data_IF_864698700235
#
_entry.id   IF_864698700235
#
_cell.length_a   1.000
_cell.length_b   1.000
_cell.length_c   1.000
_cell.angle_alpha   90.00
_cell.angle_beta   90.00
_cell.angle_gamma   90.00
#
_symmetry.space_group_name_H-M   'P 1'
#
loop_
_entity.id
_entity.type
_entity.pdbx_description
1 polymer ?
#
# COMPACT_ATOMS: atom_id res chain seq x y z
N UNK A 1 -4.26 20.05 -13.39
CA UNK A 1 -4.58 18.71 -13.12
C UNK A 1 -5.19 17.99 -13.67
N UNK A 2 -5.96 18.34 -14.66
CA UNK A 2 -6.51 17.53 -15.53
C UNK A 2 -5.38 16.32 -16.16
N UNK A 3 -4.01 16.41 -16.60
CA UNK A 3 -2.93 15.55 -16.64
C UNK A 3 -2.66 14.74 -15.03
N UNK A 4 -2.79 15.50 -14.76
CA UNK A 4 -2.30 14.37 -12.92
C UNK A 4 -3.46 13.43 -12.92
N UNK A 5 -4.88 13.83 -13.13
CA UNK A 5 -6.28 13.09 -12.85
C UNK A 5 -5.71 11.84 -14.08
N UNK A 6 -5.42 12.20 -15.45
CA UNK A 6 -5.09 11.43 -16.37
C UNK A 6 -4.65 9.97 -16.06
N UNK A 7 -2.71 10.51 -15.40
CA UNK A 7 -2.07 9.69 -15.35
C UNK A 7 -2.47 8.62 -14.05
N UNK A 8 -2.49 9.09 -12.98
CA UNK A 8 -3.88 8.55 -12.06
C UNK A 8 -4.77 7.15 -12.14
N UNK A 9 -5.69 7.58 -13.23
CA UNK A 9 -6.44 6.78 -13.62
C UNK A 9 -5.93 5.72 -14.58
N UNK A 10 -4.96 5.80 -15.70
CA UNK A 10 -4.35 4.77 -16.75
C UNK A 10 -3.55 4.35 -15.68
N UNK A 11 -3.00 4.83 -14.98
CA UNK A 11 -2.23 3.71 -13.56
C UNK A 11 -3.19 2.55 -13.23
N UNK A 12 -4.34 3.18 -12.46
CA UNK A 12 -5.55 2.05 -11.78
C UNK A 12 -6.06 1.48 -13.30
N UNK A 13 -5.95 1.65 -14.27
CA UNK A 13 -6.72 0.94 -15.48
C UNK A 13 -5.45 -0.28 -15.53
N UNK A 14 -4.27 -0.07 -15.60
CA UNK A 14 -3.12 -0.61 -15.57
C UNK A 14 -3.11 -1.84 -14.71
N UNK A 15 -3.61 -1.02 -13.50
CA UNK A 15 -3.03 -2.49 -12.40
C UNK A 15 -4.93 -2.90 -12.40
N UNK A 16 -5.54 -2.84 -13.06
CA UNK A 16 -6.66 -3.72 -12.68
C UNK A 16 -6.62 -4.87 -14.52
N UNK A 17 -5.69 -4.20 -14.99
CA UNK A 17 -5.89 -5.23 -16.58
C UNK A 17 -4.54 -6.31 -16.22
N UNK A 18 -3.09 -6.13 -14.70
CA UNK A 18 -2.68 -7.10 -14.45
C UNK A 18 -3.56 -7.64 -13.60
N UNK A 19 -5.18 -7.42 -12.66
CA UNK A 19 -5.38 -8.36 -12.02
C UNK A 19 -6.42 -9.41 -13.11
N UNK A 20 -6.62 -9.04 -14.22
CA UNK A 20 -7.34 -10.14 -15.17
C UNK A 20 -6.39 -11.17 -15.52
N UNK A 21 -5.02 -11.08 -15.89
CA UNK A 21 -3.93 -11.78 -16.24
C UNK A 21 -3.99 -13.08 -15.35
N UNK A 22 -3.93 -14.30 -16.37
CA UNK A 22 -4.29 -15.70 -16.07
C UNK A 22 -2.45 -15.56 -15.88
N UNK A 23 -1.67 -15.12 -14.69
CA UNK A 23 -0.21 -15.22 -14.45
C UNK A 23 -0.06 -15.48 -12.41
N UNK A 24 1.47 -16.01 -12.31
CA UNK A 24 1.62 -16.16 -10.72
C UNK A 24 1.45 -14.84 -10.06
N UNK A 25 0.88 -15.11 -8.92
CA UNK A 25 1.13 -14.06 -7.80
C UNK A 25 1.68 -12.85 -8.10
N UNK A 26 3.29 -13.61 -7.36
CA UNK A 26 4.16 -12.71 -7.62
C UNK A 26 4.54 -12.41 -9.29
N UNK A 27 4.42 -12.76 -10.35
CA UNK A 27 4.68 -12.13 -11.25
C UNK A 27 3.48 -10.68 -11.27
N UNK A 28 2.21 -11.14 -10.86
CA UNK A 28 1.55 -9.86 -10.81
C UNK A 28 2.21 -8.82 -9.97
N UNK A 29 2.57 -8.76 -8.89
CA UNK A 29 3.23 -7.86 -8.21
C UNK A 29 4.34 -7.36 -8.76
N UNK A 30 5.22 -8.18 -9.49
CA UNK A 30 6.43 -7.28 -10.07
C UNK A 30 6.22 -6.32 -11.43
N UNK A 31 4.97 -6.72 -11.98
CA UNK A 31 4.30 -6.11 -12.99
C UNK A 31 3.41 -4.74 -12.24
N UNK A 32 3.16 -4.59 -11.17
CA UNK A 32 2.35 -3.51 -10.26
C UNK A 32 3.62 -3.11 -9.93
N UNK A 33 4.55 -3.52 -9.58
CA UNK A 33 5.79 -2.22 -8.65
C UNK A 33 5.88 -1.88 -10.12
N UNK A 34 6.63 -2.35 -11.15
CA UNK A 34 7.09 -1.68 -11.99
C UNK A 34 5.77 -0.63 -12.64
N UNK A 35 4.36 -0.77 -12.79
CA UNK A 35 3.41 0.25 -12.98
C UNK A 35 3.38 1.70 -12.11
N UNK A 36 3.47 1.27 -10.99
CA UNK A 36 3.84 2.45 -9.78
C UNK A 36 4.99 3.06 -9.78
N UNK A 37 5.70 2.48 -9.93
CA UNK A 37 7.17 3.28 -10.68
C UNK A 37 7.48 4.47 -11.60
N UNK A 38 6.99 3.77 -12.87
CA UNK A 38 6.06 4.58 -13.39
C UNK A 38 5.45 5.73 -13.59
N UNK A 39 4.08 5.28 -12.89
CA UNK A 39 3.49 6.29 -12.51
C UNK A 39 3.66 7.54 -11.60
N UNK A 40 4.77 7.26 -10.56
CA UNK A 40 5.40 8.23 -10.11
C UNK A 40 6.36 9.07 -10.66
N UNK A 41 7.04 8.30 -11.45
CA UNK A 41 7.98 9.17 -12.51
C UNK A 41 7.36 10.02 -13.70
N UNK A 42 5.83 9.92 -14.15
CA UNK A 42 5.32 10.18 -14.50
C UNK A 42 4.69 11.67 -14.02
N UNK A 43 3.91 11.43 -12.69
CA UNK A 43 3.65 12.54 -11.83
C UNK A 43 4.90 13.60 -11.26
N UNK A 44 6.09 13.17 -11.74
CA UNK A 44 7.58 13.79 -10.92
C UNK A 44 7.81 14.55 -12.23
N UNK A 45 7.49 14.16 -13.37
CA UNK A 45 7.63 15.05 -14.80
C UNK A 45 7.06 15.81 -14.74
N UNK A 46 5.85 15.95 -14.50
CA UNK A 46 4.50 16.85 -14.71
C UNK A 46 4.54 17.70 -13.98
N UNK A 47 5.32 17.52 -12.90
CA UNK A 47 5.10 18.72 -11.61
C UNK A 47 6.29 19.66 -11.98
N UNK A 48 7.33 19.04 -12.79
CA UNK A 48 8.53 19.93 -13.11
C UNK A 48 7.86 20.62 -14.41
N UNK A 49 7.14 20.34 -15.07
CA UNK A 49 5.88 21.09 -16.35
C UNK A 49 5.23 22.06 -15.78
N UNK A 50 4.62 22.08 -14.85
CA UNK A 50 3.35 22.71 -14.40
C UNK A 50 3.93 23.71 -12.92
N UNK A 51 3.10 24.74 -12.27
CA UNK A 51 2.81 24.99 -10.90
C UNK A 51 1.59 24.61 -10.36
N UNK A 52 1.37 24.48 -9.66
CA UNK A 52 -0.21 24.44 -8.78
C UNK A 52 -0.60 25.77 -9.11
N UNK A 53 -1.91 25.63 -9.82
CA UNK A 53 -2.53 26.79 -9.88
C UNK A 53 -3.60 26.92 -8.20
N UNK A 54 -3.42 26.53 -7.10
CA UNK A 54 -3.92 26.87 -5.92
C UNK A 54 -2.85 26.41 -4.53
N UNK A 55 -2.84 26.65 -3.74
CA UNK A 55 -2.28 26.23 -2.80
C UNK A 55 -3.27 24.80 -1.97
N UNK A 56 -4.21 24.60 -2.28
CA UNK A 56 -5.17 23.50 -2.32
C UNK A 56 -4.93 22.66 -2.81
N UNK A 57 -4.63 22.96 -4.80
CA UNK A 57 -4.35 21.63 -5.32
C UNK A 57 -2.95 21.04 -4.83
N UNK A 58 -1.90 21.59 -4.31
CA UNK A 58 -0.61 21.52 -3.89
C UNK A 58 -0.81 20.37 -2.48
N UNK A 59 -1.51 21.18 -1.27
CA UNK A 59 -1.90 20.14 -0.60
C UNK A 59 -2.91 18.96 -0.87
N UNK A 60 -3.75 18.84 -2.04
CA UNK A 60 -4.55 18.02 -2.32
C UNK A 60 -3.25 16.23 -3.13
N UNK A 61 -1.93 17.39 -4.01
CA UNK A 61 -1.34 16.44 -4.24
C UNK A 61 -1.01 15.48 -3.12
N UNK A 62 -0.04 16.13 -2.56
CA UNK A 62 0.76 15.59 -1.65
C UNK A 62 0.36 14.75 -0.56
N UNK A 63 -0.90 15.64 -0.06
CA UNK A 63 -1.93 14.48 0.94
C UNK A 63 -2.55 13.39 0.49
N UNK A 64 -2.70 13.61 -0.50
CA UNK A 64 -4.24 12.46 -1.40
C UNK A 64 -3.01 11.84 -2.67
N UNK A 65 -3.16 12.35 -3.68
CA UNK A 65 -3.25 11.47 -5.08
C UNK A 65 -1.21 11.04 -4.97
N UNK A 66 -0.03 11.91 -4.52
CA UNK A 66 1.12 10.90 -4.68
C UNK A 66 0.91 9.59 -3.52
N UNK A 67 0.48 10.17 -2.51
CA UNK A 67 0.27 9.00 -0.82
C UNK A 67 -0.04 7.47 -1.88
N UNK A 68 -1.35 7.70 -2.46
CA UNK A 68 -2.76 6.94 -3.18
C UNK A 68 -1.27 5.90 -4.17
N UNK A 69 -0.77 6.46 -4.94
CA UNK A 69 0.46 5.51 -5.76
C UNK A 69 1.18 5.09 -4.89
N UNK A 70 2.22 6.19 -4.20
CA UNK A 70 3.18 5.84 -3.48
C UNK A 70 3.07 4.44 -2.18
N UNK A 71 1.99 5.03 -1.29
CA UNK A 71 1.59 3.62 -1.02
C UNK A 71 1.35 2.31 -1.31
N UNK A 72 1.13 2.37 -2.81
CA UNK A 72 0.76 1.42 -3.24
C UNK A 72 1.94 0.62 -3.46
N UNK A 73 2.88 1.34 -4.27
CA UNK A 73 4.27 0.99 -4.52
C UNK A 73 4.62 -0.46 -3.63
N UNK A 74 4.84 1.17 -2.04
CA UNK A 74 5.41 0.24 -1.18
C UNK A 74 4.75 -1.02 -0.64
N UNK A 75 3.51 -0.89 -0.74
CA UNK A 75 2.41 -2.21 -0.61
C UNK A 75 2.94 -3.34 -1.49
N UNK A 76 3.24 -3.40 -2.78
CA UNK A 76 3.53 -4.13 -3.59
C UNK A 76 5.09 -4.76 -3.33
N UNK A 77 6.05 -3.55 -2.99
CA UNK A 77 7.33 -4.32 -2.13
C UNK A 77 7.43 -5.13 -0.84
N UNK A 78 6.40 -4.71 -0.37
CA UNK A 78 6.67 -5.32 0.86
C UNK A 78 5.92 -6.70 0.83
N UNK A 79 4.35 -7.17 -0.59
CA UNK A 79 3.84 -8.23 -0.86
C UNK A 79 4.94 -9.17 -1.48
N UNK A 80 5.86 -8.16 -2.21
CA UNK A 80 6.92 -9.61 -3.35
C UNK A 80 7.40 -9.86 -2.13
N UNK A 81 8.28 -9.08 -1.15
CA UNK A 81 9.46 -9.86 0.06
C UNK A 81 8.12 -10.81 0.65
N UNK A 82 6.89 -10.75 1.06
CA UNK A 82 5.70 -11.73 1.90
C UNK A 82 5.44 -12.87 1.05
N UNK A 83 5.53 -12.15 -0.42
CA UNK A 83 5.43 -13.88 -1.04
C UNK A 83 6.85 -14.94 -1.29
N UNK A 84 7.97 -14.15 -0.74
CA UNK A 84 9.17 -14.79 -1.18
C UNK A 84 9.30 -15.95 -0.15
N UNK A 85 9.31 -14.94 1.02
CA UNK A 85 9.57 -14.94 2.02
C UNK A 85 8.52 -16.36 3.26
N UNK A 86 7.03 -15.96 2.73
CA UNK A 86 6.25 -17.08 3.20
C UNK A 86 6.21 -18.51 3.20
N UNK A 87 6.07 -19.33 3.84
CA UNK A 87 6.02 -21.10 3.77
C UNK A 87 5.22 -21.45 2.88
N UNK A 88 5.41 -22.02 1.44
CA UNK A 88 4.85 -22.79 0.80
C UNK A 88 3.56 -23.79 1.10
N UNK A 89 4.26 -24.63 2.22
CA UNK A 89 3.63 -25.71 2.84
C UNK A 89 3.67 -25.58 3.82
N UNK A 90 2.34 -26.17 4.79
CA UNK A 90 2.15 -25.90 6.06
C UNK A 90 1.00 -24.75 6.73
N UNK A 91 -0.27 -24.94 6.87
CA UNK A 91 -1.29 -23.81 7.15
C UNK A 91 -0.93 -22.97 8.37
N UNK A 92 -0.60 -24.00 9.01
CA UNK A 92 -0.16 -23.72 10.58
C UNK A 92 1.16 -23.10 10.48
N UNK A 93 2.26 -22.88 9.95
CA UNK A 93 3.33 -22.21 10.13
C UNK A 93 2.94 -21.13 9.25
N UNK A 94 2.31 -21.10 7.87
CA UNK A 94 1.88 -19.54 7.06
C UNK A 94 1.06 -18.62 7.94
N UNK A 95 0.17 -19.22 9.07
CA UNK A 95 -0.23 -18.53 10.01
C UNK A 95 0.26 -18.03 11.19
N UNK A 96 1.65 -18.90 11.77
CA UNK A 96 2.53 -18.25 12.49
C UNK A 96 3.32 -16.93 11.71
N UNK A 97 3.56 -17.20 10.84
CA UNK A 97 4.63 -15.92 9.58
C UNK A 97 3.32 -15.01 9.71
N UNK A 98 2.43 -15.16 9.35
CA UNK A 98 1.15 -14.04 9.18
C UNK A 98 1.35 -12.89 10.52
N UNK A 99 0.58 -14.11 11.29
CA UNK A 99 0.59 -13.28 12.62
C UNK A 99 1.83 -12.13 13.45
N UNK A 100 3.17 -12.98 12.87
CA UNK A 100 4.32 -12.36 13.15
C UNK A 100 3.91 -11.03 12.07
N UNK A 101 3.72 -10.90 10.85
CA UNK A 101 3.55 -9.74 10.26
C UNK A 101 2.62 -9.11 10.81
N UNK A 102 1.71 -9.16 11.10
CA UNK A 102 0.60 -8.41 11.65
C UNK A 102 1.22 -7.54 12.97
N UNK A 103 1.97 -8.37 13.83
CA UNK A 103 2.77 -8.04 15.08
C UNK A 103 3.51 -6.54 14.29
N UNK A 104 4.63 -6.88 13.74
CA UNK A 104 5.69 -5.76 13.07
C UNK A 104 4.66 -4.61 12.72
N UNK A 105 3.65 -4.86 12.05
CA UNK A 105 2.83 -3.95 11.47
C UNK A 105 2.01 -3.10 12.46
N UNK A 106 1.67 -3.64 12.98
CA UNK A 106 0.91 -3.14 14.49
C UNK A 106 1.80 -1.68 15.39
N UNK A 107 3.50 -2.18 15.55
CA UNK A 107 4.12 -1.42 16.08
C UNK A 107 4.30 0.25 15.00
N UNK A 108 4.74 -0.56 13.51
CA UNK A 108 4.85 0.74 12.80
C UNK A 108 3.44 1.69 12.59
N UNK A 109 2.04 0.92 12.55
CA UNK A 109 0.95 1.45 12.81
C UNK A 109 1.09 2.40 14.34
N UNK A 110 1.15 2.23 15.38
CA UNK A 110 1.37 2.54 16.44
C UNK A 110 2.59 4.27 16.06
N UNK A 111 3.63 4.05 16.01
CA UNK A 111 4.23 5.37 15.54
C UNK A 111 3.68 6.01 14.62
N UNK A 112 3.04 5.93 13.72
CA UNK A 112 2.09 7.00 12.82
C UNK A 112 0.36 7.06 13.12
N UNK A 113 0.40 6.98 14.77
CA UNK A 113 -0.99 6.62 15.23
C UNK A 113 -2.09 7.85 14.89
N UNK A 114 -0.96 9.23 15.40
CA UNK A 114 -1.58 10.28 15.56
C UNK A 114 -1.92 11.58 14.17
N UNK A 115 -0.63 11.09 13.56
CA UNK A 115 -0.95 11.35 11.87
C UNK A 115 -2.20 10.45 11.24
N UNK A 116 -2.03 9.56 11.31
CA UNK A 116 -3.31 8.52 10.91
C UNK A 116 -5.03 9.53 11.35
N UNK A 117 -4.58 9.35 13.01
CA UNK A 117 -5.85 10.01 13.42
C UNK A 117 -5.90 11.30 12.57
N UNK A 118 -5.09 11.98 12.06
CA UNK A 118 -5.10 13.60 11.51
C UNK A 118 -5.65 13.57 10.21
N UNK A 119 -5.37 12.01 9.26
CA UNK A 119 -5.49 12.01 7.84
C UNK A 119 -6.93 11.31 7.50
N UNK A 120 -6.96 10.93 8.86
CA UNK A 120 -8.86 9.87 8.71
C UNK A 120 -9.96 10.94 9.27
N UNK A 121 -10.15 12.02 9.73
CA UNK A 121 -10.96 13.06 9.98
C UNK A 121 -10.54 13.79 9.37
N UNK A 122 -10.08 14.07 8.30
CA UNK A 122 -9.45 14.86 7.14
C UNK A 122 -9.69 16.25 7.65
N UNK A 123 -8.60 16.37 8.62
CA UNK A 123 -8.27 17.91 9.14
C UNK A 123 -7.29 18.25 8.20
N UNK A 124 -7.72 20.03 8.46
CA UNK A 124 -6.80 20.55 7.21
C UNK A 124 -6.00 22.28 8.39
N UNK A 125 -5.95 21.77 9.54
CA UNK A 125 -5.90 22.30 10.49
C UNK A 125 -4.12 22.55 10.21
N UNK A 126 -3.29 21.33 9.98
CA UNK A 126 -1.77 21.61 10.02
C UNK A 126 -1.79 21.42 7.98
N UNK A 127 -2.58 21.60 7.26
CA UNK A 127 -2.07 20.80 5.78
C UNK A 127 -1.30 21.95 5.14
N UNK A 128 -0.96 23.27 5.22
CA UNK A 128 -0.36 24.11 4.91
C UNK A 128 0.96 23.80 5.77
N UNK A 129 1.43 23.61 6.48
CA UNK A 129 2.84 22.74 7.06
C UNK A 129 2.80 21.48 6.76
N UNK A 130 2.37 20.61 6.23
CA UNK A 130 2.62 19.12 6.14
C UNK A 130 2.51 19.07 4.50
N UNK A 131 1.75 19.82 3.82
CA UNK A 131 1.74 19.50 2.20
C UNK A 131 2.32 20.16 1.34
N UNK A 132 2.70 21.68 1.93
CA UNK A 132 3.40 22.69 0.81
C UNK A 132 4.72 22.46 1.38
N UNK A 133 5.77 22.34 -0.47
CA UNK A 133 6.76 22.42 -0.57
C UNK A 133 7.95 23.55 0.01
N UNK A 134 7.35 24.77 0.18
CA UNK A 134 7.31 25.92 0.58
C UNK A 134 7.76 25.94 2.29
N UNK A 135 7.60 24.52 2.54
CA UNK A 135 7.78 24.54 4.62
C UNK A 135 9.42 24.72 5.03
N UNK A 136 9.62 25.85 5.46
CA UNK A 136 10.74 25.91 6.62
C UNK A 136 11.54 24.51 6.67
N UNK A 137 10.63 24.33 7.71
CA UNK A 137 11.00 23.22 8.51
C UNK A 137 11.40 21.80 7.63
N UNK A 138 11.29 22.08 6.21
CA UNK A 138 11.75 21.00 5.16
C UNK A 138 13.29 20.55 4.72
N UNK A 139 13.49 22.08 5.21
CA UNK A 139 15.12 22.11 5.07
C UNK A 139 16.03 21.89 6.09
N UNK A 140 15.25 21.47 7.36
CA UNK A 140 15.53 20.88 8.72
C UNK A 140 15.86 18.92 8.10
N UNK A 141 15.28 18.70 7.29
CA UNK A 141 15.44 17.08 7.86
C UNK A 141 15.93 16.27 5.86
N UNK A 142 15.62 16.97 4.86
CA UNK A 142 15.77 16.99 3.82
C UNK A 142 17.25 16.78 3.33
N UNK A 143 17.92 15.59 2.81
CA UNK A 143 19.14 15.36 2.67
C UNK A 143 19.44 15.78 1.02
N UNK A 144 19.51 16.89 0.83
CA UNK A 144 19.63 17.76 -0.37
C UNK A 144 20.43 17.13 -1.84
N UNK A 145 20.97 15.59 -1.10
CA UNK A 145 21.50 15.37 -2.22
C UNK A 145 20.91 13.90 -2.41
N UNK A 146 20.12 13.22 -1.98
CA UNK A 146 19.29 12.36 -2.14
C UNK A 146 17.55 12.72 -2.52
N UNK A 147 17.02 13.26 -1.84
CA UNK A 147 15.53 13.92 -1.71
C UNK A 147 15.57 14.94 -3.12
N UNK A 148 14.09 14.90 -3.85
CA UNK A 148 13.76 16.00 -4.77
C UNK A 148 12.61 16.82 -4.18
N UNK A 149 13.14 17.91 -3.89
CA UNK A 149 12.97 19.07 -2.80
C UNK A 149 11.29 19.37 -3.75
N UNK A 150 11.19 19.26 -5.05
CA UNK A 150 10.28 19.41 -5.79
C UNK A 150 8.89 18.37 -5.93
N UNK A 151 9.56 17.16 -5.50
CA UNK A 151 8.44 16.59 -5.65
C UNK A 151 8.16 15.75 -3.86
N UNK A 152 8.40 16.01 -2.69
CA UNK A 152 8.14 15.57 -1.49
C UNK A 152 8.26 17.18 -0.67
N UNK A 153 7.39 16.82 0.24
CA UNK A 153 6.66 17.29 1.77
C UNK A 153 7.27 17.04 2.91
N UNK A 154 7.44 17.79 3.64
CA UNK A 154 7.30 17.28 5.46
C UNK A 154 7.01 15.62 5.21
N UNK A 155 5.46 15.47 5.32
CA UNK A 155 4.91 14.17 5.84
C UNK A 155 3.92 13.38 4.69
N UNK A 156 4.00 13.66 3.36
CA UNK A 156 3.95 12.99 2.14
C UNK A 156 4.81 11.41 2.61
N UNK A 157 5.28 11.31 2.70
CA UNK A 157 6.06 9.71 2.40
C UNK A 157 4.88 9.13 4.06
N UNK A 158 5.14 9.92 4.80
CA UNK A 158 3.98 9.29 6.12
C UNK A 158 2.70 9.12 5.99
N UNK A 159 2.06 10.01 5.15
CA UNK A 159 0.85 9.62 4.34
C UNK A 159 0.58 8.42 3.05
N UNK A 160 1.85 8.40 2.34
CA UNK A 160 1.98 7.05 1.57
C UNK A 160 2.41 5.36 2.70
N UNK A 161 2.75 6.19 4.02
CA UNK A 161 2.80 4.67 5.04
C UNK A 161 1.57 4.54 5.27
N UNK A 162 0.76 5.21 5.68
CA UNK A 162 -0.55 4.73 6.01
C UNK A 162 -1.60 4.29 5.02
N UNK A 163 -1.27 4.51 3.95
CA UNK A 163 -1.81 3.96 2.67
C UNK A 163 -1.39 2.43 2.73
N UNK A 164 -0.02 2.68 2.50
CA UNK A 164 0.69 1.06 3.05
C UNK A 164 0.12 0.06 3.55
N UNK A 165 0.15 0.50 5.01
CA UNK A 165 -0.66 -0.01 6.28
C UNK A 165 -2.12 -1.00 5.93
N UNK A 166 -2.84 0.16 5.33
CA UNK A 166 -3.95 -0.11 5.51
C UNK A 166 -4.19 -1.46 4.45
N UNK A 167 -3.20 -1.30 3.70
CA UNK A 167 -3.37 -2.53 2.72
C UNK A 167 -2.89 -3.73 3.12
N UNK A 168 -1.64 -3.40 3.62
CA UNK A 168 -1.05 -4.57 4.20
C UNK A 168 -2.07 -5.39 5.07
N UNK A 169 -2.31 -4.84 6.30
CA UNK A 169 -3.23 -5.03 7.09
C UNK A 169 -4.31 -6.09 6.58
N UNK A 170 -5.44 -5.21 5.62
CA UNK A 170 -6.25 -6.07 4.92
C UNK A 170 -5.87 -7.13 4.13
N UNK A 171 -4.56 -7.41 3.69
CA UNK A 171 -4.15 -8.44 2.94
C UNK A 171 -4.06 -9.87 4.08
N UNK A 172 -3.17 -9.10 5.03
CA UNK A 172 -2.72 -10.19 6.10
C UNK A 172 -4.37 -10.71 6.82
N UNK A 173 -4.99 -10.27 6.63
CA UNK A 173 -6.46 -10.70 7.41
C UNK A 173 -6.90 -11.33 6.14
N UNK A 174 -7.50 -11.25 5.27
CA UNK A 174 -7.71 -11.92 3.81
C UNK A 174 -6.97 -13.25 4.17
N UNK A 175 -5.69 -13.14 4.12
CA UNK A 175 -4.80 -14.64 4.01
C UNK A 175 -4.77 -15.50 5.02
N UNK A 176 -5.47 -14.87 6.59
CA UNK A 176 -5.34 -15.70 7.79
C UNK A 176 -6.88 -16.36 7.35
N UNK A 177 -8.04 -15.36 6.86
CA UNK A 177 -9.25 -16.16 7.04
C UNK A 177 -9.32 -17.02 5.59
N UNK A 178 -8.81 -16.92 4.55
CA UNK A 178 -8.41 -17.98 3.53
C UNK A 178 -8.06 -19.30 4.36
N UNK A 179 -6.72 -19.50 5.15
CA UNK A 179 -6.48 -20.51 5.74
C UNK A 179 -7.21 -20.97 6.81
N UNK A 180 -8.56 -19.63 7.44
CA UNK A 180 -9.40 -21.15 8.12
C UNK A 180 -10.60 -21.34 7.34
N UNK A 181 -10.72 -21.33 6.07
CA UNK A 181 -11.85 -21.68 5.47
C UNK A 181 -11.53 -22.96 4.81
N UNK A 182 -10.13 -23.14 4.47
CA UNK A 182 -9.49 -24.52 3.71
C UNK A 182 -9.80 -25.53 5.12
N UNK A 183 -9.47 -25.23 6.44
CA UNK A 183 -10.11 -26.57 7.04
C UNK A 183 -11.22 -26.74 7.73
N UNK A 184 -11.92 -25.99 7.19
CA UNK A 184 -13.76 -26.32 7.17
C UNK A 184 -13.81 -27.76 6.40
N UNK A 185 -13.02 -27.54 5.17
CA UNK A 185 -13.66 -28.90 3.82
C UNK A 185 -12.88 -29.58 4.21
N UNK A 186 -12.12 -29.78 5.35
CA UNK A 186 -11.69 -31.02 5.30
C UNK A 186 -11.91 -31.77 6.62
N UNK A 187 -13.35 -31.31 7.13
CA UNK A 187 -13.81 -31.68 8.51
C UNK A 187 -14.93 -33.21 7.66
N UNK A 188 -14.75 -34.30 7.19
CA UNK A 188 -15.24 -36.23 7.65
C UNK A 188 -16.15 -36.24 6.64
N UNK A 189 -15.78 -37.05 5.65
CA UNK A 189 -16.67 -37.87 5.29
C UNK A 189 -16.59 -39.32 6.28
N UNK A 190 -17.87 -39.12 7.41
CA UNK A 190 -17.78 -40.79 7.87
C UNK A 190 -17.81 -41.47 7.01
N UNK A 191 -17.10 -42.61 6.48
CA UNK A 191 -17.49 -43.41 5.80
C UNK A 191 -17.48 -44.89 6.85
N UNK A 192 -19.24 -44.64 7.16
CA UNK A 192 -19.96 -45.92 7.91
C UNK A 192 -19.39 -47.15 7.34
N UNK A 193 -19.16 -48.21 8.15
CA UNK A 193 -18.76 -49.65 7.41
C UNK A 193 -20.36 -50.11 7.74
N UNK A 194 -20.33 -50.90 6.56
CA UNK A 194 -21.39 -51.60 6.26
C UNK A 194 -21.48 -53.01 6.86
N UNK A 195 -22.01 -53.67 7.67
CA UNK A 195 -21.78 -55.04 8.55
C UNK A 195 -21.57 -54.55 9.43
N UNK A 196 -22.83 -54.23 10.22
CA UNK A 196 -24.03 -54.91 11.13
C UNK A 196 -25.54 -55.36 10.85
N UNK A 197 -25.33 -55.93 10.26
CA UNK A 197 -26.85 -56.65 10.11
C UNK A 197 -26.88 -57.72 10.39
N UNK A 198 -27.05 -57.88 11.88
CA UNK A 198 -27.78 -59.65 12.06
C UNK A 198 -29.17 -59.75 11.88
#
# INVERSE_FOLDING_TARGET
MEKIATIIENFDLAINDVKKLNISKLSKVEKNIKIARDCLFQLRLELRKMDFISTRDEIHFFKKQKPYIHGKLFFYLELNDFLINCPETGNSKQRIYINEQITKLKVKIAEVSEFAKYCRLNATKFDQMYFLREDPQLDLFMNKNLDDPEFLTSHDLLASQIVTFNLLMKFYTNELNLLKTKRSIVVIKEVRPAILNN
#
